data_IF_619823409689
#
_entry.id   IF_619823409689
#
_cell.length_a   1.000
_cell.length_b   1.000
_cell.length_c   1.000
_cell.angle_alpha   90.00
_cell.angle_beta   90.00
_cell.angle_gamma   90.00
#
_symmetry.space_group_name_H-M   'P 1'
#
loop_
_entity.id
_entity.type
_entity.pdbx_description
1 polymer ?
#
# COMPACT_ATOMS: atom_id res chain seq x y z
N UNK A 1 10.51 34.58 9.42
CA UNK A 1 9.11 34.39 8.92
C UNK A 1 8.39 33.02 9.64
N UNK A 2 7.98 32.59 10.16
CA UNK A 2 6.96 31.72 10.98
C UNK A 2 6.19 30.98 9.36
N UNK A 3 6.95 30.33 8.94
CA UNK A 3 5.58 29.71 7.89
C UNK A 3 4.66 28.76 8.68
N UNK A 4 3.49 29.44 8.19
CA UNK A 4 2.07 28.99 8.84
C UNK A 4 2.44 27.48 8.29
N UNK A 5 1.89 26.66 9.47
CA UNK A 5 1.82 24.84 8.82
C UNK A 5 0.71 24.86 8.02
N UNK A 6 1.09 24.26 7.29
CA UNK A 6 -0.18 24.19 6.21
C UNK A 6 -1.16 23.25 6.72
N UNK A 7 -2.57 23.57 6.27
CA UNK A 7 -3.91 23.62 6.22
C UNK A 7 -4.22 21.84 6.24
N UNK A 8 -5.35 21.09 7.12
CA UNK A 8 -4.98 20.20 7.04
C UNK A 8 -5.93 19.85 5.12
N UNK A 9 -6.62 20.73 4.33
CA UNK A 9 -6.77 20.61 3.22
C UNK A 9 -5.50 20.52 2.63
N UNK A 10 -4.20 21.16 2.64
CA UNK A 10 -3.33 21.04 1.75
C UNK A 10 -2.03 20.22 2.21
N UNK A 11 -2.21 19.53 3.43
CA UNK A 11 -1.62 17.75 3.41
C UNK A 11 -2.57 16.91 2.80
N UNK A 12 -4.05 16.91 2.55
CA UNK A 12 -4.88 15.89 2.33
C UNK A 12 -4.96 15.74 0.68
N UNK A 13 -4.15 17.59 0.26
CA UNK A 13 -4.18 17.66 -1.31
C UNK A 13 -2.61 17.57 -1.67
N UNK A 14 -1.40 17.41 -1.14
CA UNK A 14 -0.40 16.61 -1.23
C UNK A 14 -0.42 15.50 -1.31
N UNK A 15 -1.14 14.69 -0.92
CA UNK A 15 -1.06 12.97 -0.63
C UNK A 15 -1.00 12.31 -1.95
N UNK A 16 -0.33 11.79 -2.52
CA UNK A 16 -0.57 10.43 -3.98
C UNK A 16 -1.82 10.04 -4.29
N UNK A 17 -2.82 9.96 -4.93
CA UNK A 17 -4.21 9.21 -5.14
C UNK A 17 -4.35 8.02 -4.36
N UNK A 18 -3.55 7.00 -4.68
CA UNK A 18 -3.25 5.64 -4.22
C UNK A 18 -3.47 5.50 -2.46
N UNK A 19 -2.29 6.14 -1.89
CA UNK A 19 -2.40 6.40 -0.46
C UNK A 19 -3.55 7.38 -0.21
N UNK A 20 -4.07 8.10 -0.61
CA UNK A 20 -5.24 8.85 -0.04
C UNK A 20 -6.26 7.89 -0.03
N UNK A 21 -6.99 7.52 -0.99
CA UNK A 21 -8.25 6.29 -1.23
C UNK A 21 -7.59 5.18 -0.40
N UNK A 22 -6.50 4.32 0.13
CA UNK A 22 -6.71 3.26 0.43
C UNK A 22 -6.76 3.75 1.80
N UNK A 23 -6.17 5.09 2.08
CA UNK A 23 -5.67 5.03 3.78
C UNK A 23 -7.28 5.18 4.01
N UNK A 24 -8.19 5.72 3.66
CA UNK A 24 -9.66 5.78 4.06
C UNK A 24 -10.03 4.42 4.24
N UNK A 25 -10.17 3.64 3.08
CA UNK A 25 -10.45 2.68 3.29
C UNK A 25 -10.39 1.64 4.12
N UNK A 26 -8.70 1.69 5.02
CA UNK A 26 -8.30 0.70 5.79
C UNK A 26 -9.04 1.70 7.41
N UNK A 27 -9.34 2.91 7.56
CA UNK A 27 -9.64 3.64 8.90
C UNK A 27 -11.07 3.84 8.55
N UNK A 28 -11.73 3.64 7.41
CA UNK A 28 -13.26 2.87 7.43
C UNK A 28 -13.53 1.87 7.89
N UNK A 29 -12.84 1.17 7.08
CA UNK A 29 -12.91 -0.53 7.64
C UNK A 29 -12.37 -0.87 9.23
N UNK A 30 -11.59 -0.60 9.63
CA UNK A 30 -10.90 -0.46 11.31
C UNK A 30 -12.49 0.28 12.16
N UNK A 31 -12.94 1.10 11.45
CA UNK A 31 -13.87 1.77 12.31
C UNK A 31 -14.73 1.06 12.25
N UNK A 32 -15.31 0.33 11.16
CA UNK A 32 -16.04 -1.21 11.00
C UNK A 32 -15.72 -2.34 11.76
N UNK A 33 -14.65 -2.82 11.92
CA UNK A 33 -14.03 -3.77 12.67
C UNK A 33 -14.12 -3.64 14.46
N UNK A 34 -13.94 -2.36 14.64
CA UNK A 34 -14.40 -1.75 15.77
C UNK A 34 -15.39 -1.92 16.38
N UNK A 35 -16.52 -1.40 15.72
CA UNK A 35 -17.56 -1.62 16.20
C UNK A 35 -18.41 -2.40 16.11
N UNK A 36 -17.81 -3.87 15.37
CA UNK A 36 -18.21 -5.17 15.27
C UNK A 36 -16.79 -5.83 14.93
N UNK A 37 -16.09 -6.55 15.80
CA UNK A 37 -15.50 -7.72 16.62
C UNK A 37 -15.15 -8.59 15.66
N UNK A 38 -16.32 -9.17 15.38
CA UNK A 38 -16.41 -10.59 15.08
C UNK A 38 -16.54 -10.34 13.18
N UNK A 39 -16.74 -8.98 12.82
CA UNK A 39 -16.97 -9.15 11.38
C UNK A 39 -15.63 -9.95 10.95
N UNK A 40 -14.32 -10.17 11.22
CA UNK A 40 -13.32 -10.72 10.36
C UNK A 40 -13.03 -11.90 10.02
N UNK A 41 -13.41 -12.73 11.06
CA UNK A 41 -14.05 -13.97 11.54
C UNK A 41 -15.32 -14.83 10.46
N UNK A 42 -16.43 -13.86 10.56
CA UNK A 42 -17.21 -14.15 9.73
C UNK A 42 -17.52 -13.74 8.25
N UNK A 43 -16.80 -12.55 7.83
CA UNK A 43 -17.14 -12.20 6.53
C UNK A 43 -15.93 -12.97 5.67
N UNK A 44 -14.29 -13.49 6.65
CA UNK A 44 -13.23 -14.50 5.85
C UNK A 44 -12.83 -15.76 5.99
N UNK A 45 -13.77 -16.05 7.06
CA UNK A 45 -13.66 -17.34 7.82
C UNK A 45 -15.00 -18.29 7.47
N UNK A 46 -15.57 -18.36 6.49
CA UNK A 46 -16.98 -19.24 6.63
C UNK A 46 -16.87 -20.37 5.44
N UNK A 47 -16.73 -21.36 6.17
CA UNK A 47 -16.50 -22.98 5.39
C UNK A 47 -17.84 -23.13 4.58
N UNK A 48 -17.48 -22.97 3.20
CA UNK A 48 -18.31 -23.48 2.32
C UNK A 48 -18.96 -21.94 1.71
N UNK A 49 -18.14 -20.83 1.86
CA UNK A 49 -18.98 -19.42 1.05
C UNK A 49 -18.30 -19.67 -0.73
N UNK A 50 -19.38 -19.03 -1.17
CA UNK A 50 -19.17 -18.76 -2.94
C UNK A 50 -18.04 -18.61 -2.79
N UNK A 51 -17.17 -19.42 -3.96
CA UNK A 51 -15.80 -18.89 -4.33
C UNK A 51 -15.66 -17.80 -4.61
N UNK A 52 -16.62 -16.95 -5.19
CA UNK A 52 -16.59 -15.50 -5.78
C UNK A 52 -16.60 -14.02 -5.64
N UNK A 53 -16.32 -14.35 -4.41
CA UNK A 53 -16.40 -13.11 -3.20
C UNK A 53 -15.12 -12.14 -3.41
N UNK A 54 -15.30 -11.19 -4.49
CA UNK A 54 -14.01 -10.74 -4.79
C UNK A 54 -13.93 -9.42 -3.67
N UNK A 55 -14.97 -9.29 -3.17
CA UNK A 55 -14.75 -8.07 -2.15
C UNK A 55 -13.59 -8.59 -1.19
N UNK A 56 -13.53 -10.09 -0.27
CA UNK A 56 -12.91 -10.20 0.28
C UNK A 56 -11.84 -9.95 0.27
N UNK A 57 -11.20 -10.00 -0.93
CA UNK A 57 -9.52 -9.75 -1.01
C UNK A 57 -8.97 -8.75 -0.65
N UNK A 58 -9.86 -7.65 -1.26
CA UNK A 58 -9.37 -5.95 -0.98
C UNK A 58 -9.93 -5.62 0.61
N UNK A 59 -11.29 -6.33 1.23
CA UNK A 59 -11.07 -5.95 2.68
C UNK A 59 -10.30 -6.73 3.13
N UNK A 60 -9.87 -7.88 3.38
CA UNK A 60 -8.69 -8.85 4.31
C UNK A 60 -7.76 -7.47 3.58
N UNK A 61 -7.15 -7.16 2.98
CA UNK A 61 -5.92 -6.38 2.70
C UNK A 61 -5.80 -5.14 3.48
N UNK A 62 -7.07 -4.12 3.80
CA UNK A 62 -7.49 -3.40 4.48
C UNK A 62 -7.86 -3.57 5.98
N UNK A 63 -7.91 -4.50 6.39
CA UNK A 63 -8.15 -5.01 8.03
C UNK A 63 -7.03 -5.00 8.50
N UNK A 64 -6.69 -3.82 9.62
CA UNK A 64 -5.88 -4.39 10.99
C UNK A 64 -6.48 -5.66 12.37
N UNK A 65 -5.46 -6.12 12.42
CA UNK A 65 -5.62 -7.26 13.37
C UNK A 65 -5.76 -7.00 14.61
N UNK A 66 -5.25 -5.73 15.15
CA UNK A 66 -5.46 -5.33 16.55
C UNK A 66 -6.52 -4.14 16.97
N UNK A 67 -6.45 -4.08 17.99
CA UNK A 67 -7.12 -2.74 18.59
C UNK A 67 -6.98 -1.35 19.33
N UNK A 68 -7.02 -0.47 19.25
CA UNK A 68 -6.93 0.82 20.21
C UNK A 68 -5.74 1.23 19.81
N UNK A 69 -4.14 2.19 20.81
CA UNK A 69 -3.71 2.30 20.05
C UNK A 69 -2.23 1.58 18.92
N UNK A 70 -1.84 0.59 19.22
CA UNK A 70 -1.80 -0.58 18.00
C UNK A 70 -1.88 -0.42 17.02
N UNK A 71 -3.56 -0.26 16.48
CA UNK A 71 -4.16 -0.33 15.75
C UNK A 71 -4.15 0.97 14.32
N UNK A 72 -3.75 1.93 15.34
CA UNK A 72 -3.51 3.83 15.12
C UNK A 72 -2.20 3.27 14.83
N UNK A 73 -1.44 2.97 15.44
CA UNK A 73 0.15 3.21 15.16
C UNK A 73 0.30 2.26 13.74
N UNK A 74 -0.31 1.34 13.08
CA UNK A 74 -0.25 0.31 12.13
C UNK A 74 -0.67 0.92 10.77
N UNK A 75 -2.33 1.97 10.86
CA UNK A 75 -2.55 2.53 9.93
C UNK A 75 -1.64 3.94 9.80
N UNK A 76 -1.22 4.77 10.61
CA UNK A 76 -0.11 5.49 10.93
C UNK A 76 1.24 5.23 9.78
N UNK A 77 1.60 4.05 9.91
CA UNK A 77 2.80 2.90 9.62
C UNK A 77 2.46 3.18 8.29
N UNK A 78 1.26 2.30 8.03
CA UNK A 78 0.97 2.32 6.33
C UNK A 78 1.14 3.25 5.86
N UNK A 79 0.01 4.27 5.91
CA UNK A 79 0.07 5.81 5.67
C UNK A 79 1.02 6.17 5.03
N UNK A 80 2.28 6.40 5.93
CA UNK A 80 3.47 7.09 5.42
C UNK A 80 4.25 6.11 4.83
N UNK A 81 4.53 4.65 4.93
CA UNK A 81 5.47 4.07 4.09
C UNK A 81 4.58 4.20 2.86
N UNK A 82 3.18 3.82 2.58
CA UNK A 82 2.70 3.77 1.14
C UNK A 82 2.91 5.27 0.13
N UNK A 83 2.82 6.18 0.98
CA UNK A 83 3.28 7.48 0.60
C UNK A 83 4.39 7.68 -0.08
N UNK A 84 5.35 7.33 0.89
CA UNK A 84 7.03 6.99 0.42
C UNK A 84 7.21 6.67 -0.71
N UNK A 85 6.64 5.15 -0.54
CA UNK A 85 6.73 4.07 -2.08
C UNK A 85 5.89 4.91 -2.91
N UNK A 86 4.95 5.49 -3.23
CA UNK A 86 4.23 6.05 -4.07
C UNK A 86 4.63 7.16 -4.92
N UNK A 87 5.44 8.36 -3.72
CA UNK A 87 5.89 9.37 -3.60
C UNK A 87 7.39 9.13 -4.40
N UNK A 88 8.12 8.74 -3.91
CA UNK A 88 9.90 8.25 -4.27
C UNK A 88 9.62 7.51 -4.93
N UNK A 89 9.78 6.09 -5.09
CA UNK A 89 9.80 5.05 -5.51
C UNK A 89 9.50 4.05 -7.02
N UNK A 90 7.78 4.35 -6.48
CA UNK A 90 7.21 3.90 -7.95
C UNK A 90 6.81 5.34 -9.03
N UNK A 91 7.98 5.16 -9.85
CA UNK A 91 7.41 5.98 -11.02
C UNK A 91 5.98 6.46 -11.63
N UNK A 92 5.40 5.16 -11.51
CA UNK A 92 4.50 4.74 -12.11
C UNK A 92 2.62 4.75 -11.37
N UNK A 93 1.90 5.81 -11.41
CA UNK A 93 0.68 5.95 -10.47
C UNK A 93 -0.20 4.75 -10.13
N UNK A 94 -0.12 3.93 -11.16
CA UNK A 94 -0.70 2.38 -10.98
C UNK A 94 0.12 1.99 -10.29
N UNK A 95 1.72 1.16 -10.30
CA UNK A 95 1.93 0.26 -9.86
C UNK A 95 1.89 0.34 -8.18
N UNK A 96 1.93 1.35 -7.23
CA UNK A 96 1.62 0.77 -5.82
C UNK A 96 0.50 0.18 -6.06
N UNK A 97 -0.68 0.31 -6.48
CA UNK A 97 -1.92 -0.73 -6.91
C UNK A 97 -1.80 -2.20 -7.12
N UNK A 98 -1.03 -1.74 -7.91
CA UNK A 98 -0.27 -3.31 -8.61
C UNK A 98 0.37 -3.97 -7.99
N UNK A 99 1.46 -3.09 -6.56
CA UNK A 99 2.18 -3.99 -5.88
C UNK A 99 1.45 -4.24 -4.56
N UNK A 100 0.52 -3.94 -4.47
CA UNK A 100 -0.86 -3.85 -3.23
C UNK A 100 -1.34 -5.30 -3.29
N UNK A 101 -2.14 -5.37 -4.62
CA UNK A 101 -2.72 -6.66 -5.22
C UNK A 101 -1.91 -7.64 -5.44
N UNK A 102 -0.45 -7.78 -5.83
CA UNK A 102 0.24 -8.87 -5.57
C UNK A 102 0.76 -9.19 -4.44
N UNK A 103 1.27 -8.20 -2.94
CA UNK A 103 0.75 -8.90 -1.54
C UNK A 103 -0.09 -9.40 -1.32
N UNK A 104 -1.73 -9.14 -1.66
CA UNK A 104 -2.50 -9.15 -0.71
C UNK A 104 -2.87 -10.88 -1.85
N UNK A 105 -2.45 -11.10 -2.75
CA UNK A 105 -2.79 -12.39 -3.55
C UNK A 105 -1.99 -13.25 -2.93
N UNK A 106 -0.87 -12.92 -2.35
CA UNK A 106 0.22 -13.49 -1.66
C UNK A 106 -0.34 -14.13 -0.33
N UNK A 107 -0.94 -13.18 0.13
CA UNK A 107 -1.38 -13.60 1.30
C UNK A 107 -2.79 -14.19 1.33
N UNK A 108 -3.66 -14.01 0.12
CA UNK A 108 -4.98 -14.23 0.05
C UNK A 108 -4.53 -15.98 -0.05
N UNK A 109 -3.56 -16.67 -0.36
CA UNK A 109 -2.86 -18.04 -1.12
C UNK A 109 -2.45 -18.70 0.38
N UNK A 110 -1.30 -17.85 0.69
CA UNK A 110 -0.68 -18.44 2.07
C UNK A 110 -1.40 -18.37 3.34
N UNK A 111 -1.82 -17.19 3.47
CA UNK A 111 -2.41 -16.53 4.69
C UNK A 111 -3.49 -17.15 5.86
N UNK A 112 -4.40 -17.95 5.17
CA UNK A 112 -5.61 -19.00 5.55
C UNK A 112 -4.60 -19.91 6.03
N UNK A 113 -3.51 -20.48 5.52
CA UNK A 113 -2.77 -21.66 5.61
C UNK A 113 -2.19 -21.30 7.48
N UNK A 114 -1.89 -20.37 7.69
CA UNK A 114 -1.21 -19.46 9.11
C UNK A 114 -2.07 -19.10 9.98
N UNK A 115 -3.71 -18.80 9.34
CA UNK A 115 -4.65 -18.47 10.48
C UNK A 115 -4.79 -16.99 10.22
N UNK A 116 -4.32 -16.49 9.31
CA UNK A 116 -4.40 -14.67 9.13
C UNK A 116 -5.15 -14.65 7.91
N UNK A 117 -5.81 -13.22 8.48
CA UNK A 117 -7.14 -12.89 7.74
C UNK A 117 -7.29 -11.62 7.66
N UNK A 118 -6.42 -11.18 8.58
CA UNK A 118 -6.23 -9.60 8.34
C UNK A 118 -5.07 -9.67 7.93
N UNK A 119 -4.13 -8.19 6.70
CA UNK A 119 -3.37 -8.76 5.96
C UNK A 119 -2.16 -7.21 6.52
N UNK A 120 -3.46 -6.21 6.65
CA UNK A 120 -2.50 -5.29 6.95
C UNK A 120 -0.97 -4.85 7.10
N UNK A 121 -1.04 -5.49 8.90
CA UNK A 121 0.67 -5.76 9.45
C UNK A 121 1.52 -6.27 8.71
N UNK A 122 0.94 -7.17 7.78
CA UNK A 122 1.95 -8.37 6.93
C UNK A 122 1.91 -7.03 5.63
N UNK A 123 1.15 -6.44 5.09
CA UNK A 123 1.42 -5.33 4.36
C UNK A 123 2.49 -4.39 4.69
N UNK A 124 2.22 -4.03 6.02
CA UNK A 124 3.12 -2.86 6.14
C UNK A 124 4.65 -3.34 6.17
N UNK A 125 4.93 -4.42 7.02
CA UNK A 125 6.04 -5.52 6.64
C UNK A 125 6.51 -5.38 5.11
N UNK A 126 6.04 -5.45 3.90
CA UNK A 126 6.00 -6.00 3.19
C UNK A 126 7.04 -4.41 2.34
N UNK A 127 5.83 -3.39 2.83
CA UNK A 127 6.02 -2.37 2.32
C UNK A 127 7.44 -1.95 2.94
N UNK A 128 7.39 -2.13 4.71
CA UNK A 128 8.95 -1.52 4.84
C UNK A 128 10.07 -2.38 3.76
N UNK A 129 10.17 -3.63 3.86
CA UNK A 129 10.67 -4.25 3.19
C UNK A 129 11.38 -3.50 1.68
N UNK A 130 10.04 -3.76 0.92
CA UNK A 130 10.45 -2.75 -0.49
C UNK A 130 11.46 -1.20 0.18
N UNK A 131 11.00 -0.38 0.88
CA UNK A 131 11.86 1.14 1.03
C UNK A 131 13.22 0.41 1.64
N UNK A 132 13.67 -0.57 2.55
CA UNK A 132 14.56 -0.57 2.62
C UNK A 132 15.82 -1.52 1.48
N UNK A 133 15.12 -2.37 0.51
CA UNK A 133 15.89 -2.01 -0.42
C UNK A 133 16.23 -1.25 -1.28
N UNK A 134 15.11 -0.44 -1.48
CA UNK A 134 15.25 1.02 -2.50
C UNK A 134 16.26 1.87 -1.54
N UNK A 135 16.02 2.25 -0.44
CA UNK A 135 17.27 3.32 0.03
C UNK A 135 16.86 2.94 1.67
N UNK A 136 18.27 1.97 1.96
CA UNK A 136 18.95 1.70 2.85
C UNK A 136 19.49 2.95 3.87
N UNK A 137 19.51 3.92 3.73
CA UNK A 137 20.37 4.96 4.15
C UNK A 137 19.36 5.60 4.88
N UNK A 138 17.93 6.67 4.13
CA UNK A 138 16.70 6.64 4.59
C UNK A 138 16.24 6.31 5.78
N UNK A 139 15.70 7.48 6.62
CA UNK A 139 15.11 7.36 7.93
C UNK A 139 13.66 6.82 7.91
N UNK A 140 13.35 5.81 8.62
CA UNK A 140 11.81 5.97 8.75
C UNK A 140 11.25 5.15 10.09
N UNK A 141 9.86 5.71 10.45
CA UNK A 141 8.99 5.78 11.76
C UNK A 141 8.88 4.73 12.05
N UNK A 142 9.91 3.62 12.54
CA UNK A 142 8.86 2.64 13.19
C UNK A 142 7.91 2.37 14.32
N UNK A 143 6.89 2.76 14.40
CA UNK A 143 6.18 3.20 15.47
C UNK A 143 6.23 4.40 15.83
N UNK A 144 7.19 4.91 16.35
CA UNK A 144 7.54 6.44 16.84
C UNK A 144 9.36 6.38 16.47
N UNK A 145 9.04 5.47 16.73
CA UNK A 145 10.98 5.56 16.79
C UNK A 145 11.53 5.46 15.36
N UNK A 146 12.78 6.80 14.97
CA UNK A 146 13.25 6.74 13.83
C UNK A 146 14.24 6.06 13.58
N UNK A 147 13.99 5.11 12.80
CA UNK A 147 14.78 4.23 12.59
C UNK A 147 15.48 4.05 11.27
N UNK A 148 17.16 3.98 10.73
CA UNK A 148 17.52 3.75 9.41
C UNK A 148 16.75 2.51 8.79
N UNK A 149 16.17 2.96 7.32
CA UNK A 149 15.71 2.05 6.62
C UNK A 149 16.06 0.54 6.49
N UNK A 150 17.39 0.65 6.72
CA UNK A 150 18.04 -0.95 6.60
C UNK A 150 18.08 -1.65 7.64
N UNK A 151 17.68 -1.19 8.73
CA UNK A 151 17.42 -1.90 10.06
C UNK A 151 16.03 -2.12 10.40
N UNK A 152 15.34 -1.72 9.66
CA UNK A 152 13.49 -1.20 9.76
C UNK A 152 12.62 -2.77 9.88
N UNK A 153 13.00 -3.39 9.30
CA UNK A 153 12.69 -4.57 9.10
C UNK A 153 13.29 -5.58 10.29
N UNK A 154 14.16 -5.37 10.45
CA UNK A 154 14.77 -6.56 11.93
C UNK A 154 14.12 -5.70 13.19
N UNK A 155 13.85 -4.41 13.08
CA UNK A 155 12.88 -4.14 14.67
C UNK A 155 11.71 -4.31 14.11
N UNK A 156 10.97 -4.54 13.30
CA UNK A 156 9.48 -5.02 12.96
C UNK A 156 9.68 -6.51 13.02
N UNK A 157 10.10 -7.32 12.97
CA UNK A 157 10.07 -8.54 13.58
C UNK A 157 10.79 -8.57 14.75
N UNK A 158 11.43 -7.55 15.70
CA UNK A 158 11.71 -7.68 17.28
C UNK A 158 10.41 -6.83 17.67
N UNK A 159 9.89 -6.06 17.62
CA UNK A 159 8.52 -5.80 18.13
C UNK A 159 7.46 -7.12 17.55
N UNK A 160 7.12 -7.19 16.52
CA UNK A 160 6.15 -8.47 16.27
C UNK A 160 6.66 -9.59 16.99
N UNK A 161 7.90 -9.86 17.44
CA UNK A 161 8.35 -11.35 18.47
C UNK A 161 7.77 -10.60 19.51
N UNK A 162 8.02 -9.64 20.19
CA UNK A 162 7.64 -9.22 21.39
C UNK A 162 5.87 -9.08 21.49
N UNK A 163 5.26 -8.69 20.80
CA UNK A 163 4.09 -8.22 20.74
C UNK A 163 3.15 -9.44 20.62
N UNK A 164 3.79 -10.56 19.66
CA UNK A 164 2.67 -11.17 18.93
C UNK A 164 2.95 -12.66 20.05
N UNK A 165 3.25 -12.73 21.06
CA UNK A 165 3.38 -13.93 21.94
C UNK A 165 4.77 -14.72 21.14
N UNK A 166 5.59 -14.19 20.84
CA UNK A 166 7.38 -14.96 20.10
C UNK A 166 6.90 -15.50 19.36
N UNK A 167 7.57 -16.67 18.71
CA UNK A 167 7.47 -17.14 17.10
C UNK A 167 6.62 -16.79 16.70
N UNK A 168 4.90 -17.11 17.06
CA UNK A 168 4.00 -16.86 16.65
C UNK A 168 3.77 -15.35 15.45
N UNK A 169 4.10 -14.68 16.54
CA UNK A 169 3.91 -13.27 15.99
C UNK A 169 4.86 -13.03 14.60
N UNK A 170 6.11 -13.76 14.58
CA UNK A 170 7.05 -13.85 13.61
C UNK A 170 6.41 -14.19 11.71
N UNK A 171 5.09 -15.10 12.19
CA UNK A 171 4.84 -15.57 10.83
C UNK A 171 4.33 -14.56 9.94
N UNK A 172 3.65 -13.18 10.15
CA UNK A 172 3.01 -12.29 9.68
C UNK A 172 4.13 -11.65 9.00
N UNK A 173 4.89 -11.00 9.65
CA UNK A 173 6.14 -9.83 9.15
C UNK A 173 6.81 -10.73 7.86
N UNK A 174 7.34 -11.94 8.52
CA UNK A 174 8.03 -13.18 7.54
C UNK A 174 7.63 -13.07 6.20
N UNK A 175 5.98 -13.08 6.28
CA UNK A 175 5.13 -13.74 5.15
C UNK A 175 4.71 -12.02 4.10
N UNK A 176 5.05 -11.05 4.66
CA UNK A 176 5.19 -9.76 4.32
C UNK A 176 6.82 -9.67 3.43
N UNK A 177 7.62 -10.31 3.90
CA UNK A 177 9.08 -10.08 3.49
C UNK A 177 9.09 -10.43 2.52
N UNK A 178 8.37 -11.75 2.81
CA UNK A 178 8.52 -12.74 1.29
C UNK A 178 7.97 -12.29 -0.06
N UNK A 179 6.35 -12.33 0.33
CA UNK A 179 5.95 -11.44 -0.76
C UNK A 179 6.05 -10.18 -1.14
N UNK A 180 6.84 -9.49 -0.54
CA UNK A 180 7.61 -8.15 -1.10
C UNK A 180 8.77 -8.76 -1.85
N UNK A 181 9.36 -9.53 -1.54
CA UNK A 181 10.91 -10.33 -1.86
C UNK A 181 10.85 -10.92 -3.43
N UNK A 182 9.18 -11.87 -3.19
CA UNK A 182 9.06 -12.53 -4.62
C UNK A 182 8.43 -11.49 -5.71
N UNK A 183 7.77 -10.24 -5.08
CA UNK A 183 7.19 -9.54 -6.06
C UNK A 183 8.35 -8.45 -6.47
N UNK A 184 9.61 -8.18 -6.09
CA UNK A 184 11.10 -7.78 -6.88
C UNK A 184 11.92 -8.69 -7.19
N UNK A 185 11.62 -9.78 -6.95
CA UNK A 185 12.65 -10.80 -7.84
C UNK A 185 11.97 -10.91 -9.21
N UNK A 186 10.22 -11.27 -8.92
CA UNK A 186 9.95 -11.58 -10.70
C UNK A 186 9.84 -10.42 -11.54
N UNK A 187 9.61 -8.70 -10.88
CA UNK A 187 9.75 -7.82 -11.99
C UNK A 187 10.83 -6.98 -11.74
N UNK A 188 12.12 -7.13 -11.31
CA UNK A 188 13.30 -7.01 -11.26
C UNK A 188 14.50 -7.53 -11.68
N UNK A 189 14.22 -8.77 -10.86
CA UNK A 189 16.12 -9.88 -10.91
C UNK A 189 15.27 -10.61 -12.59
N UNK A 190 14.73 -10.93 -12.46
CA UNK A 190 14.23 -12.13 -13.43
C UNK A 190 14.07 -11.51 -15.19
N UNK A 191 13.52 -10.02 -15.16
CA UNK A 191 13.80 -9.76 -16.47
C UNK A 191 15.36 -9.44 -16.54
N UNK A 192 15.98 -8.89 -15.73
CA UNK A 192 17.69 -8.22 -15.33
C UNK A 192 18.75 -9.56 -16.01
N UNK A 193 18.00 -10.49 -15.79
CA UNK A 193 19.10 -12.05 -15.92
C UNK A 193 18.30 -12.36 -17.50
N UNK A 194 17.88 -11.66 -17.88
CA UNK A 194 17.22 -12.30 -19.45
C UNK A 194 16.03 -13.23 -19.19
N UNK A 195 15.15 -13.18 -18.48
CA UNK A 195 13.92 -14.38 -18.20
C UNK A 195 12.66 -13.50 -18.62
N UNK A 196 11.93 -14.09 -18.31
CA UNK A 196 10.33 -13.78 -18.61
C UNK A 196 9.79 -12.50 -18.23
N UNK A 197 9.57 -11.19 -18.75
CA UNK A 197 9.29 -9.77 -18.54
C UNK A 197 7.66 -9.61 -18.11
N UNK A 198 7.09 -10.84 -17.62
CA UNK A 198 5.40 -10.69 -17.79
C UNK A 198 4.81 -10.01 -16.24
N UNK A 199 5.70 -9.45 -15.50
CA UNK A 199 5.74 -8.24 -14.52
C UNK A 199 5.77 -7.66 -14.23
N UNK A 200 6.84 -7.05 -15.44
CA UNK A 200 7.42 -6.02 -15.44
C UNK A 200 6.60 -4.56 -15.81
N UNK A 201 5.54 -4.87 -16.84
CA UNK A 201 4.79 -3.90 -17.22
C UNK A 201 3.72 -3.64 -15.85
N UNK A 202 2.70 -3.20 -15.78
CA UNK A 202 1.89 -3.02 -14.91
C UNK A 202 0.60 -3.12 -15.71
N UNK A 203 -0.39 -4.22 -15.43
CA UNK A 203 -1.74 -4.88 -16.20
C UNK A 203 -2.49 -3.64 -16.68
N UNK A 204 -2.83 -3.69 -17.78
CA UNK A 204 -4.07 -2.61 -18.28
C UNK A 204 -4.79 -2.46 -17.86
N UNK A 205 -5.63 -3.61 -16.97
CA UNK A 205 -6.65 -2.95 -15.70
C UNK A 205 -6.01 -2.36 -14.83
N UNK A 206 -4.56 -1.85 -14.08
CA UNK A 206 -4.34 -1.05 -13.22
C UNK A 206 -4.05 0.21 -13.81
N UNK A 207 -3.73 0.19 -15.18
CA UNK A 207 -3.78 1.61 -15.84
C UNK A 207 -4.53 2.36 -16.47
N UNK A 208 -5.78 2.14 -15.98
CA UNK A 208 -7.24 2.88 -16.39
C UNK A 208 -7.31 4.55 -15.89
N UNK A 209 -6.67 4.86 -14.31
CA UNK A 209 -6.50 6.14 -14.11
C UNK A 209 -5.61 6.60 -14.76
N UNK A 210 -4.45 6.02 -14.62
CA UNK A 210 -2.91 6.94 -15.69
C UNK A 210 -3.83 7.52 -16.96
N UNK A 211 -4.74 6.58 -17.63
CA UNK A 211 -5.04 7.18 -18.81
C UNK A 211 -5.94 8.10 -19.05
N UNK A 212 -6.84 8.41 -17.68
CA UNK A 212 -7.86 9.24 -17.27
C UNK A 212 -7.51 10.94 -17.68
N UNK A 213 -6.42 10.42 -16.36
CA UNK A 213 -6.05 11.54 -16.39
C UNK A 213 -5.34 12.29 -17.70
N UNK A 214 -4.25 10.93 -18.11
CA UNK A 214 -3.70 11.64 -19.30
C UNK A 214 -4.73 12.35 -20.15
N UNK A 215 -5.73 11.43 -20.90
CA UNK A 215 -7.13 12.74 -21.52
C UNK A 215 -7.39 13.49 -20.98
N UNK A 216 -7.73 13.90 -19.57
CA UNK A 216 -8.14 14.86 -18.93
C UNK A 216 -7.10 16.40 -19.09
N UNK A 217 -5.45 15.54 -19.13
CA UNK A 217 -4.68 17.08 -19.30
C UNK A 217 -3.90 17.32 -20.55
N UNK A 218 -4.49 16.04 -21.81
CA UNK A 218 -4.51 16.72 -23.17
C UNK A 218 -5.79 17.25 -23.41
N UNK A 219 -7.17 17.42 -22.87
CA UNK A 219 -8.10 18.16 -22.51
C UNK A 219 -7.82 19.76 -22.51
N UNK A 220 -7.56 19.87 -21.50
CA UNK A 220 -7.02 21.06 -21.18
C UNK A 220 -6.11 21.87 -21.82
N UNK A 221 -4.94 20.97 -22.38
CA UNK A 221 -3.84 22.21 -23.03
C UNK A 221 -4.66 22.34 -24.53
N UNK A 222 -5.57 21.29 -25.20
CA UNK A 222 -6.03 21.33 -26.30
C UNK A 222 -7.64 22.80 -26.19
N UNK A 223 -7.66 23.03 -24.64
CA UNK A 223 -8.93 23.35 -24.78
C UNK A 223 -8.25 25.37 -24.16
N UNK A 224 -6.63 25.12 -23.58
CA UNK A 224 -6.32 26.58 -23.78
C UNK A 224 -5.87 26.49 -25.14
N UNK A 225 -5.22 25.82 -26.04
CA UNK A 225 -4.33 26.59 -27.16
C UNK A 225 -5.89 27.02 -27.96
N UNK A 226 -6.91 26.30 -28.27
CA UNK A 226 -7.72 26.88 -28.90
C UNK A 226 -8.62 28.70 -28.37
N UNK A 227 -8.48 28.84 -27.17
CA UNK A 227 -8.56 30.24 -26.37
C UNK A 227 -7.76 31.02 -26.90
N UNK A 228 -6.41 30.67 -26.74
CA UNK A 228 -5.03 31.67 -27.38
C UNK A 228 -5.22 31.72 -28.51
N UNK A 229 -5.77 30.69 -29.71
CA UNK A 229 -6.14 31.01 -31.19
C UNK A 229 -7.21 31.78 -31.46
N UNK A 230 -8.33 31.41 -30.48
CA UNK A 230 -9.23 32.70 -30.89
C UNK A 230 -8.75 34.42 -30.66
N UNK A 231 -7.91 34.17 -29.40
CA UNK A 231 -7.71 35.84 -29.16
C UNK A 231 -6.38 36.25 -29.95
N UNK A 232 -5.41 35.39 -30.51
CA UNK A 232 -5.03 36.05 -31.65
C UNK A 232 -5.23 36.18 -32.88
N UNK A 233 -6.52 36.42 -33.60
CA UNK A 233 -7.03 36.29 -34.30
C UNK A 233 -8.06 37.56 -34.74
N UNK A 234 -8.53 38.03 -32.93
CA UNK A 234 -9.24 39.01 -32.45
C UNK A 234 -8.27 40.20 -32.56
N UNK A 235 -6.94 40.32 -32.79
CA UNK A 235 -6.05 41.63 -32.96
C UNK A 235 -5.53 41.41 -34.36
#
# INVERSE_FOLDING_TARGET
MATQAPGFNDLWNRLPWVTKHISVGVIVLHLICVLYPYFPLQVWNIPGAPKWQVYRFVTSAMCTSGNGIGAVLSIFMFCTNLNDLESNFMRSRSRPLYYLAFITLVYHILGPRFHIYCYLDGIISALTWTLSQEEPFGMINVVVIPVQRRYAPLVQLGIAFLAGNGLRGLIDPLLGFFAAHMFMYITEIVPDCGGPQWLRQTPYLFTYPDRLEAEQQKAREYGSGYKLGKEKKNR
#
